data_IF_217505001475
#
_entry.id   IF_217505001475
#
_cell.length_a   1.000
_cell.length_b   1.000
_cell.length_c   1.000
_cell.angle_alpha   90.00
_cell.angle_beta   90.00
_cell.angle_gamma   90.00
#
_symmetry.space_group_name_H-M   'P 1'
#
loop_
_entity.id
_entity.type
_entity.pdbx_description
1 polymer ?
#
# COMPACT_ATOMS: atom_id res chain seq x y z
N UNK A 1 -21.75 -9.04 25.47
CA UNK A 1 -22.41 -9.93 24.20
C UNK A 1 -21.88 -8.88 23.24
N UNK A 2 -20.77 -8.21 23.42
CA UNK A 2 -19.94 -7.41 22.01
C UNK A 2 -18.85 -8.21 21.17
N UNK A 3 -18.31 -9.36 21.52
CA UNK A 3 -17.14 -9.90 20.85
C UNK A 3 -17.33 -10.22 18.86
N UNK A 4 -18.52 -10.49 18.64
CA UNK A 4 -18.90 -11.08 17.22
C UNK A 4 -18.37 -10.07 15.88
N UNK A 5 -18.85 -8.35 16.51
CA UNK A 5 -18.76 -7.86 15.22
C UNK A 5 -17.07 -7.67 14.99
N UNK A 6 -16.37 -7.70 15.91
CA UNK A 6 -14.73 -7.19 15.89
C UNK A 6 -13.99 -8.42 14.61
N UNK A 7 -14.91 -9.63 14.77
CA UNK A 7 -14.37 -11.01 14.70
C UNK A 7 -14.85 -11.23 12.75
N UNK A 8 -15.93 -10.46 12.72
CA UNK A 8 -16.47 -10.72 11.19
C UNK A 8 -16.01 -9.43 10.37
N UNK A 9 -15.17 -8.50 11.42
CA UNK A 9 -14.85 -7.37 10.24
C UNK A 9 -13.36 -7.58 10.38
N UNK A 10 -12.39 -8.26 10.82
CA UNK A 10 -10.97 -8.76 10.86
C UNK A 10 -11.10 -10.34 9.72
N UNK A 11 -12.41 -10.94 9.95
CA UNK A 11 -12.47 -11.80 9.06
C UNK A 11 -12.47 -11.39 7.28
N UNK A 12 -13.23 -10.42 7.16
CA UNK A 12 -13.69 -9.69 5.86
C UNK A 12 -12.57 -8.91 5.63
N UNK A 13 -11.56 -7.90 6.54
CA UNK A 13 -9.76 -7.54 6.14
C UNK A 13 -8.77 -8.80 5.64
N UNK A 14 -9.32 -10.00 6.25
CA UNK A 14 -8.38 -10.74 5.67
C UNK A 14 -8.48 -11.84 4.73
N UNK A 15 -9.79 -11.97 4.50
CA UNK A 15 -10.56 -12.66 3.07
C UNK A 15 -10.03 -11.63 1.81
N UNK A 16 -10.17 -10.14 2.20
CA UNK A 16 -9.73 -9.18 0.99
C UNK A 16 -8.50 -9.31 0.58
N UNK A 17 -7.60 -9.24 1.89
CA UNK A 17 -5.90 -9.36 1.67
C UNK A 17 -5.54 -10.50 0.91
N UNK A 18 -6.49 -11.78 1.15
CA UNK A 18 -5.80 -12.69 0.79
C UNK A 18 -6.13 -12.93 -0.79
N UNK A 19 -7.54 -12.17 -1.06
CA UNK A 19 -7.75 -11.63 -2.88
C UNK A 19 -6.84 -11.26 -3.47
N UNK A 20 -6.44 -9.95 -3.04
CA UNK A 20 -5.33 -9.13 -3.53
C UNK A 20 -3.95 -10.15 -3.99
N UNK A 21 -3.61 -10.97 -2.55
CA UNK A 21 -2.52 -11.77 -2.82
C UNK A 21 -2.62 -12.51 -4.05
N UNK A 22 -3.58 -13.41 -3.69
CA UNK A 22 -4.17 -14.52 -4.83
C UNK A 22 -4.28 -13.95 -6.32
N UNK A 23 -4.50 -12.94 -6.57
CA UNK A 23 -4.80 -11.89 -7.54
C UNK A 23 -3.08 -11.90 -8.43
N UNK A 24 -2.24 -11.29 -7.77
CA UNK A 24 -0.98 -10.85 -8.39
C UNK A 24 -0.65 -12.22 -8.11
N UNK A 25 -0.45 -12.94 -7.49
CA UNK A 25 0.36 -14.31 -7.30
C UNK A 25 -0.16 -15.32 -8.98
N UNK A 26 -1.51 -15.21 -8.97
CA UNK A 26 -2.19 -15.95 -10.15
C UNK A 26 -1.28 -15.03 -11.31
N UNK A 27 -1.59 -13.88 -11.33
CA UNK A 27 -0.64 -12.94 -12.55
C UNK A 27 0.47 -13.05 -12.38
N UNK A 28 1.05 -13.53 -11.47
CA UNK A 28 2.67 -13.68 -12.16
C UNK A 28 2.98 -14.85 -12.58
N UNK A 29 2.08 -16.19 -11.90
CA UNK A 29 2.12 -17.04 -12.53
C UNK A 29 1.52 -17.17 -13.84
N UNK A 30 0.78 -17.00 -14.32
CA UNK A 30 0.24 -16.61 -15.73
C UNK A 30 1.20 -16.05 -16.97
N UNK A 31 1.50 -15.05 -16.61
CA UNK A 31 3.04 -14.11 -17.27
C UNK A 31 4.22 -14.77 -17.17
N UNK A 32 4.32 -15.82 -16.19
CA UNK A 32 5.56 -16.62 -16.42
C UNK A 32 5.63 -17.81 -17.01
N UNK A 33 4.11 -18.15 -17.03
CA UNK A 33 3.63 -19.60 -18.07
C UNK A 33 3.79 -18.95 -19.44
N UNK A 34 3.10 -17.55 -19.62
CA UNK A 34 2.89 -17.59 -21.42
C UNK A 34 4.60 -17.09 -21.38
N UNK A 35 5.14 -16.85 -20.52
CA UNK A 35 6.85 -16.66 -21.26
C UNK A 35 7.54 -18.01 -21.35
N UNK A 36 7.30 -19.17 -20.79
CA UNK A 36 7.72 -20.61 -21.26
C UNK A 36 6.77 -20.83 -22.40
N UNK A 37 5.61 -20.21 -22.71
CA UNK A 37 5.22 -20.73 -24.30
C UNK A 37 6.11 -19.99 -25.42
N UNK A 38 6.77 -19.42 -24.84
CA UNK A 38 7.74 -18.29 -25.73
C UNK A 38 6.84 -17.37 -26.55
N UNK A 39 5.57 -16.84 -25.68
CA UNK A 39 4.25 -15.93 -26.39
C UNK A 39 5.16 -14.63 -25.59
N UNK A 40 5.93 -14.36 -24.74
CA UNK A 40 6.23 -13.47 -24.04
C UNK A 40 7.58 -13.68 -23.61
N UNK A 41 8.62 -11.93 -24.18
CA UNK A 41 9.63 -12.37 -23.50
C UNK A 41 10.27 -12.09 -22.30
N UNK A 42 11.21 -12.23 -21.77
CA UNK A 42 11.76 -11.57 -20.49
C UNK A 42 11.56 -10.88 -19.68
N UNK A 43 11.79 -9.71 -20.71
CA UNK A 43 12.01 -8.34 -20.33
C UNK A 43 10.58 -7.90 -20.03
N UNK A 44 8.95 -7.61 -21.13
CA UNK A 44 8.11 -7.64 -20.93
C UNK A 44 7.42 -8.78 -19.66
N UNK A 45 7.87 -10.14 -19.46
CA UNK A 45 7.33 -10.53 -18.18
C UNK A 45 7.79 -10.08 -16.94
N UNK A 46 9.09 -9.52 -16.90
CA UNK A 46 9.18 -9.10 -15.55
C UNK A 46 8.72 -7.75 -15.43
N UNK A 47 9.00 -6.55 -16.56
CA UNK A 47 7.82 -5.43 -16.13
C UNK A 47 6.55 -5.47 -15.78
N UNK A 48 5.68 -6.17 -16.43
CA UNK A 48 4.43 -6.74 -16.07
C UNK A 48 4.81 -6.97 -14.79
N UNK A 49 5.06 -8.26 -14.08
CA UNK A 49 5.33 -8.46 -12.72
C UNK A 49 5.34 -7.61 -11.78
N UNK A 50 6.40 -6.48 -12.15
CA UNK A 50 6.75 -5.10 -11.28
C UNK A 50 5.46 -4.37 -11.58
N UNK A 51 4.47 -3.77 -12.66
CA UNK A 51 3.65 -3.66 -12.51
C UNK A 51 2.39 -4.41 -11.79
N UNK A 52 2.25 -5.24 -11.29
CA UNK A 52 1.25 -5.84 -11.24
C UNK A 52 1.59 -5.38 -9.14
N UNK A 53 2.70 -5.75 -8.51
CA UNK A 53 3.36 -5.44 -7.18
C UNK A 53 3.36 -3.84 -7.17
N UNK A 54 3.74 -3.17 -8.21
CA UNK A 54 3.21 -1.52 -7.97
C UNK A 54 1.37 -1.25 -7.63
N UNK A 55 0.66 -1.59 -8.42
CA UNK A 55 -0.31 -1.40 -8.63
C UNK A 55 -1.14 -2.34 -7.03
N UNK A 56 -0.48 -3.24 -7.13
CA UNK A 56 -1.12 -4.00 -5.42
C UNK A 56 -0.34 -3.00 -4.23
N UNK A 57 0.35 -2.34 -4.62
CA UNK A 57 0.83 -1.31 -2.99
C UNK A 57 -0.62 0.09 -3.24
N UNK A 58 -0.80 0.18 -4.31
CA UNK A 58 -1.43 1.11 -4.76
C UNK A 58 -3.13 1.00 -4.18
N UNK A 59 -3.07 -0.32 -4.74
CA UNK A 59 -4.35 -0.92 -4.22
C UNK A 59 -4.79 -0.92 -2.77
N UNK A 60 -3.57 -1.23 -2.02
CA UNK A 60 -3.45 -1.26 -0.48
C UNK A 60 -3.56 -0.39 0.45
N UNK A 61 -2.58 1.18 -0.06
CA UNK A 61 -2.48 2.66 -0.12
C UNK A 61 -4.03 3.13 0.14
N UNK A 62 -5.46 2.77 -1.47
CA UNK A 62 -6.16 3.70 -1.07
C UNK A 62 -7.23 2.83 -0.44
N UNK A 63 -6.86 1.63 0.28
CA UNK A 63 -8.01 0.76 1.65
C UNK A 63 -7.74 1.42 2.42
N UNK A 64 -6.16 1.91 3.17
CA UNK A 64 -5.59 1.94 4.13
C UNK A 64 -6.64 3.32 5.06
N UNK A 65 -7.14 4.44 4.33
CA UNK A 65 -7.56 5.18 5.12
C UNK A 65 -9.92 4.49 5.90
N UNK A 66 -9.59 3.35 5.10
CA UNK A 66 -11.11 3.00 4.85
C UNK A 66 -10.92 1.62 6.06
N UNK A 67 -9.40 1.18 6.74
CA UNK A 67 -9.45 -0.09 8.04
C UNK A 67 -9.07 0.88 8.91
N UNK A 68 -10.60 1.37 9.69
CA UNK A 68 -10.23 2.01 11.06
C UNK A 68 -10.42 0.25 11.55
N UNK A 69 -9.29 0.04 11.33
CA UNK A 69 -8.79 -1.31 12.83
C UNK A 69 -8.22 -1.03 13.50
N UNK A 70 -8.35 -1.01 15.19
CA UNK A 70 -7.76 -1.13 16.24
C UNK A 70 -8.88 -0.92 17.46
N UNK A 71 -8.14 -0.82 18.63
CA UNK A 71 -8.58 -0.73 19.80
C UNK A 71 -9.27 0.70 19.56
N UNK A 72 -10.40 0.68 20.40
CA UNK A 72 -11.47 2.03 20.57
C UNK A 72 -10.24 3.23 20.89
N UNK A 73 -10.30 4.17 20.41
CA UNK A 73 -9.22 5.44 20.62
C UNK A 73 -9.95 6.23 21.69
N UNK A 74 -8.52 6.22 22.98
CA UNK A 74 -9.14 6.66 24.63
C UNK A 74 -9.50 8.24 24.46
N UNK A 75 -9.54 8.95 23.41
CA UNK A 75 -10.40 10.24 23.30
C UNK A 75 -10.76 10.69 22.10
N UNK A 76 -10.84 11.54 21.56
CA UNK A 76 -11.43 12.31 20.33
C UNK A 76 -9.86 12.38 19.50
N UNK A 77 -9.04 13.47 20.52
CA UNK A 77 -7.63 14.02 19.47
C UNK A 77 -7.35 12.55 19.29
N UNK A 78 -6.80 11.12 19.90
CA UNK A 78 -6.14 10.29 19.41
C UNK A 78 -6.59 9.59 18.22
N UNK A 79 -8.36 9.83 18.17
CA UNK A 79 -9.05 9.15 16.90
C UNK A 79 -8.61 10.35 15.67
N UNK A 80 -8.63 11.05 15.89
CA UNK A 80 -8.44 12.44 14.75
C UNK A 80 -6.86 12.53 14.03
N UNK A 81 -6.00 12.21 15.25
CA UNK A 81 -4.59 11.76 14.63
C UNK A 81 -4.24 10.64 14.20
N UNK A 82 -5.17 9.54 14.91
CA UNK A 82 -5.00 8.09 13.71
C UNK A 82 -5.93 8.03 12.09
N UNK A 83 -6.55 9.01 12.18
CA UNK A 83 -7.63 9.18 11.04
C UNK A 83 -6.79 9.89 9.97
N UNK A 84 -6.04 10.91 10.49
CA UNK A 84 -4.96 11.66 9.65
C UNK A 84 -3.85 10.91 8.75
N UNK A 85 -3.22 10.38 9.73
CA UNK A 85 -2.22 9.56 9.78
C UNK A 85 -2.48 8.23 8.77
N UNK A 86 -3.61 7.74 8.98
CA UNK A 86 -3.69 6.68 7.90
C UNK A 86 -4.21 7.21 6.55
N UNK A 87 -4.84 8.64 6.66
CA UNK A 87 -5.60 9.03 5.18
C UNK A 87 -3.93 9.70 5.01
N UNK A 88 -3.26 10.32 5.10
CA UNK A 88 -1.84 10.80 4.48
C UNK A 88 -1.81 9.38 4.23
N UNK A 89 -0.98 8.69 4.69
CA UNK A 89 -0.02 7.23 4.06
C UNK A 89 -1.01 6.90 3.52
N UNK A 90 -2.17 6.35 3.18
CA UNK A 90 -2.69 6.19 2.62
C UNK A 90 -2.63 6.84 0.86
N UNK A 91 -2.76 8.06 0.91
CA UNK A 91 -2.93 8.38 -0.22
C UNK A 91 -0.96 8.86 -0.54
N UNK A 92 0.19 9.13 0.23
CA UNK A 92 1.05 8.29 0.14
C UNK A 92 1.94 6.88 -0.66
N UNK A 93 1.19 6.15 0.07
CA UNK A 93 1.31 4.45 -0.80
C UNK A 93 0.91 4.09 -1.85
N UNK A 94 -0.56 4.88 -2.45
CA UNK A 94 -1.17 5.07 -3.26
C UNK A 94 -0.13 5.63 -4.59
N UNK A 95 -0.03 6.92 -4.40
CA UNK A 95 0.80 7.44 -5.66
C UNK A 95 2.21 6.64 -5.27
N UNK A 96 2.94 6.62 -4.13
CA UNK A 96 4.28 5.56 -4.04
C UNK A 96 4.30 4.36 -5.16
N UNK A 97 2.93 3.67 -4.93
CA UNK A 97 2.89 2.36 -5.63
C UNK A 97 2.28 2.47 -7.16
N UNK A 98 1.54 3.81 -7.42
CA UNK A 98 1.36 4.47 -8.95
C UNK A 98 2.78 4.97 -9.44
N UNK A 99 3.34 5.46 -8.89
CA UNK A 99 5.10 5.40 -9.56
C UNK A 99 6.02 4.37 -9.82
N UNK A 100 5.83 4.08 -8.92
CA UNK A 100 6.11 2.41 -8.68
C UNK A 100 5.69 1.66 -10.19
N UNK A 101 4.60 1.10 -10.66
CA UNK A 101 4.40 0.66 -11.57
C UNK A 101 4.55 1.29 -12.88
N UNK A 102 4.37 2.98 -13.09
CA UNK A 102 4.75 3.50 -13.85
C UNK A 102 6.20 3.70 -14.50
N UNK A 103 7.48 3.93 -13.30
CA UNK A 103 8.68 3.99 -13.56
C UNK A 103 9.31 2.32 -14.19
N UNK A 104 8.11 1.02 -13.82
CA UNK A 104 8.76 -0.18 -15.18
C UNK A 104 7.83 0.01 -16.28
N UNK A 105 6.60 0.83 -16.23
CA UNK A 105 5.69 0.67 -17.81
C UNK A 105 6.72 1.65 -18.23
N UNK A 106 7.22 2.85 -18.16
CA UNK A 106 7.64 4.18 -19.01
C UNK A 106 8.88 4.11 -18.62
N UNK A 107 10.02 4.04 -17.96
CA UNK A 107 11.32 4.15 -18.09
C UNK A 107 12.01 3.17 -18.66
N UNK A 108 13.01 3.62 -19.16
CA UNK A 108 14.51 2.67 -19.68
C UNK A 108 14.84 1.64 -18.90
N UNK A 109 15.22 0.30 -19.50
CA UNK A 109 15.13 -0.59 -18.29
C UNK A 109 16.19 -0.56 -17.38
N UNK A 110 17.52 0.61 -17.90
CA UNK A 110 18.26 0.36 -16.90
C UNK A 110 18.11 1.21 -15.69
N UNK A 111 16.98 2.33 -15.93
CA UNK A 111 16.67 3.26 -14.36
C UNK A 111 15.50 2.95 -14.11
N UNK A 112 14.38 1.39 -14.37
CA UNK A 112 13.49 1.36 -14.03
C UNK A 112 14.02 1.24 -12.72
N UNK A 113 14.17 0.04 -12.42
CA UNK A 113 14.64 -0.25 -10.72
C UNK A 113 14.53 0.70 -9.87
N UNK A 114 15.68 1.81 -10.73
CA UNK A 114 16.16 3.29 -9.27
C UNK A 114 15.04 3.84 -9.11
N UNK A 115 13.92 4.16 -10.12
CA UNK A 115 12.76 5.17 -10.38
C UNK A 115 11.94 4.45 -9.05
N UNK A 116 11.58 3.01 -9.87
CA UNK A 116 10.44 2.67 -8.90
C UNK A 116 10.86 2.08 -7.34
N UNK A 117 12.07 2.07 -6.69
CA UNK A 117 12.74 1.68 -5.89
C UNK A 117 12.57 3.52 -5.24
N UNK A 118 13.01 4.36 -5.73
CA UNK A 118 12.81 6.26 -5.29
C UNK A 118 11.36 6.62 -5.06
N UNK A 119 10.36 5.76 -6.04
CA UNK A 119 8.96 6.06 -6.03
C UNK A 119 8.38 5.35 -4.77
N UNK A 120 8.98 4.15 -4.36
CA UNK A 120 8.00 3.39 -3.26
C UNK A 120 8.75 4.09 -2.05
N UNK A 121 10.07 4.45 -1.73
CA UNK A 121 10.64 4.52 -0.49
C UNK A 121 10.16 5.88 -0.34
N UNK A 122 9.73 6.97 -1.33
CA UNK A 122 9.60 8.30 -1.12
C UNK A 122 7.91 8.63 -0.39
N UNK A 123 7.05 7.53 -0.81
CA UNK A 123 5.73 7.25 -0.28
C UNK A 123 6.02 6.85 1.03
N UNK A 124 6.77 5.80 1.38
CA UNK A 124 7.04 5.39 2.99
C UNK A 124 7.60 6.84 3.73
N UNK A 125 8.62 7.42 3.24
CA UNK A 125 9.43 8.23 3.70
C UNK A 125 8.34 9.75 4.14
N UNK A 126 7.33 9.97 3.21
CA UNK A 126 6.41 10.45 3.27
C UNK A 126 5.41 10.07 4.63
N UNK A 127 4.87 9.15 4.35
CA UNK A 127 3.77 8.32 6.04
C UNK A 127 4.97 8.85 6.93
N UNK A 128 5.59 8.31 7.15
CA UNK A 128 6.72 8.17 8.16
C UNK A 128 6.85 9.55 8.78
N UNK A 129 7.37 9.99 7.80
CA UNK A 129 7.83 12.21 8.51
C UNK A 129 6.24 12.67 8.64
N UNK A 130 5.48 12.23 7.89
CA UNK A 130 3.97 13.20 8.30
C UNK A 130 3.64 11.98 10.06
N UNK A 131 3.99 11.29 10.29
CA UNK A 131 3.38 10.13 11.41
C UNK A 131 3.94 10.54 12.70
N UNK A 132 5.13 11.37 12.14
CA UNK A 132 6.41 11.30 13.66
C UNK A 132 5.80 13.02 13.63
N UNK A 133 5.97 13.81 12.62
CA UNK A 133 5.60 15.34 12.83
C UNK A 133 3.95 15.42 13.42
N UNK A 134 3.31 14.68 12.98
CA UNK A 134 2.07 15.16 13.99
C UNK A 134 1.95 14.87 15.35
N UNK A 135 2.97 12.93 15.59
CA UNK A 135 3.03 12.86 17.42
C UNK A 135 3.48 14.25 18.08
N UNK A 136 4.49 14.26 17.36
CA UNK A 136 5.41 15.21 18.18
C UNK A 136 4.69 16.73 18.11
N UNK A 137 3.66 17.35 17.56
CA UNK A 137 2.84 18.71 17.02
C UNK A 137 1.68 18.50 18.09
N UNK A 138 1.33 17.32 18.81
CA UNK A 138 0.07 16.79 19.37
C UNK A 138 0.65 16.72 20.99
N UNK A 139 2.06 16.14 20.74
CA UNK A 139 2.95 16.34 22.39
C UNK A 139 3.52 17.53 23.32
N UNK A 140 3.26 18.91 22.40
CA UNK A 140 3.41 19.87 22.13
C UNK A 140 2.06 21.05 22.87
N UNK A 141 1.15 20.49 22.55
CA UNK A 141 -0.26 21.10 22.78
C UNK A 141 -0.20 20.29 24.30
N UNK A 142 -0.04 21.11 25.34
CA UNK A 142 -0.77 20.76 27.08
C UNK A 142 -2.19 21.18 26.53
N UNK A 143 -2.55 20.38 27.40
CA UNK A 143 -4.12 19.73 27.87
C UNK A 143 -4.43 21.44 28.74
N UNK A 144 -5.23 22.01 28.45
CA UNK A 144 -6.17 23.03 28.85
C UNK A 144 -7.35 22.91 29.17
#
# INVERSE_FOLDING_TARGET
MSNNSGSSRARKSIRAALIVAGIQVAGALLLTFCHRQGMIDEDTTKRSVMILVGLGIAAYGNRMPKMLEGPTPRSLAVAELRQAIHRVGGWAMTFGGLGYAGAWAFAPRALAPFYSTAAACSGVAVMLGYGVWRARANDRSPAS
#
